data_IF_839805866467
#
_entry.id   IF_839805866467
#
_cell.length_a   1.000
_cell.length_b   1.000
_cell.length_c   1.000
_cell.angle_alpha   90.00
_cell.angle_beta   90.00
_cell.angle_gamma   90.00
#
_symmetry.space_group_name_H-M   'P 1'
#
loop_
_entity.id
_entity.type
_entity.pdbx_description
1 polymer ?
#
# COMPACT_ATOMS: atom_id res chain seq x y z
N UNK A 1 -20.24 13.47 3.84
CA UNK A 1 -19.05 12.64 3.62
C UNK A 1 -19.88 11.43 2.95
N UNK A 2 -19.18 10.69 2.52
CA UNK A 2 -19.70 9.17 1.53
C UNK A 2 -19.68 8.78 2.93
N UNK A 3 -20.84 7.67 3.25
CA UNK A 3 -20.06 6.37 3.91
C UNK A 3 -19.05 5.60 3.48
N UNK A 4 -18.56 5.10 4.24
CA UNK A 4 -17.02 4.06 3.73
C UNK A 4 -17.35 3.29 3.10
N UNK A 5 -18.60 2.50 2.67
CA UNK A 5 -18.85 1.39 1.54
C UNK A 5 -19.14 2.31 0.42
N UNK A 6 -19.03 3.65 -0.04
CA UNK A 6 -19.29 4.61 -1.35
C UNK A 6 -17.80 5.10 -1.53
N UNK A 7 -16.74 5.03 -0.51
CA UNK A 7 -15.58 5.36 -0.83
C UNK A 7 -14.60 4.72 -2.04
N UNK A 8 -14.06 4.96 -2.77
CA UNK A 8 -13.25 4.54 -3.30
C UNK A 8 -11.78 4.53 -2.77
N UNK A 9 -10.62 3.35 -3.10
CA UNK A 9 -9.71 3.13 -2.69
C UNK A 9 -8.70 4.53 -2.64
N UNK A 10 -8.85 5.15 -3.46
CA UNK A 10 -8.21 7.06 -3.04
C UNK A 10 -8.88 8.16 -1.99
N UNK A 11 -10.23 7.55 -1.30
CA UNK A 11 -10.91 8.45 -0.68
C UNK A 11 -10.15 7.75 0.55
N UNK A 12 -10.49 6.59 0.72
CA UNK A 12 -10.13 5.65 1.67
C UNK A 12 -8.50 6.18 2.09
N UNK A 13 -7.28 6.13 1.17
CA UNK A 13 -6.07 6.48 1.35
C UNK A 13 -6.22 8.25 1.91
N UNK A 14 -6.78 8.73 1.08
CA UNK A 14 -6.92 10.08 2.02
C UNK A 14 -7.65 10.06 3.25
N UNK A 15 -8.31 9.60 3.75
CA UNK A 15 -8.76 9.29 5.03
C UNK A 15 -7.50 9.03 6.24
N UNK A 16 -6.97 7.49 5.72
CA UNK A 16 -6.00 7.16 6.46
C UNK A 16 -4.96 8.39 6.66
N UNK A 17 -4.28 8.52 5.64
CA UNK A 17 -2.99 10.14 5.56
C UNK A 17 -4.11 11.31 6.46
N UNK A 18 -4.81 11.66 6.46
CA UNK A 18 -5.21 12.68 7.52
C UNK A 18 -5.58 12.14 8.77
N UNK A 19 -5.72 11.08 9.18
CA UNK A 19 -5.61 10.29 10.95
C UNK A 19 -4.37 10.17 10.98
N UNK A 20 -3.50 9.74 10.21
CA UNK A 20 -2.47 8.93 10.69
C UNK A 20 -1.22 9.64 9.69
N UNK A 21 -0.72 10.92 9.39
CA UNK A 21 0.24 11.44 8.75
C UNK A 21 1.61 11.41 9.16
N UNK A 22 1.87 10.80 10.07
CA UNK A 22 3.09 10.52 11.10
C UNK A 22 3.83 9.14 10.64
N UNK A 23 2.87 7.85 10.17
CA UNK A 23 2.97 6.92 10.05
C UNK A 23 3.05 6.84 8.48
N UNK A 24 2.85 7.65 7.47
CA UNK A 24 3.03 7.83 5.93
C UNK A 24 4.57 7.40 5.42
N UNK A 25 5.19 8.08 6.27
CA UNK A 25 6.88 7.93 6.06
C UNK A 25 7.27 6.67 5.97
N UNK A 26 7.11 5.98 6.91
CA UNK A 26 7.44 4.44 7.30
C UNK A 26 6.66 3.78 6.75
N UNK A 27 5.24 3.97 5.96
CA UNK A 27 4.83 2.95 5.19
C UNK A 27 5.27 2.90 4.06
N UNK A 28 5.45 4.26 3.34
CA UNK A 28 6.66 4.20 2.13
C UNK A 28 7.30 3.67 1.93
N UNK A 29 8.26 3.48 3.31
CA UNK A 29 9.85 2.65 3.41
C UNK A 29 9.40 1.51 3.48
N UNK A 30 8.37 0.46 3.98
CA UNK A 30 8.05 -0.53 4.16
C UNK A 30 7.48 -0.95 2.80
N UNK A 31 6.98 -0.56 1.83
CA UNK A 31 6.62 -0.50 0.85
C UNK A 31 7.90 -1.14 -0.62
N UNK A 32 8.74 -0.38 0.01
CA UNK A 32 10.02 -0.44 -0.87
C UNK A 32 10.42 -1.61 0.00
N UNK A 33 10.80 -1.76 1.24
CA UNK A 33 11.50 -2.85 1.47
C UNK A 33 10.95 -3.97 1.32
N UNK A 34 9.30 -4.42 1.01
CA UNK A 34 8.54 -5.60 0.65
C UNK A 34 8.99 -5.72 -0.84
N UNK A 35 9.07 -4.30 -1.75
CA UNK A 35 9.45 -4.52 -3.31
C UNK A 35 11.33 -5.09 -3.50
N UNK A 36 11.76 -4.77 -2.07
CA UNK A 36 13.26 -5.22 -2.31
C UNK A 36 13.20 -6.76 -1.90
N UNK A 37 12.40 -7.44 -0.72
CA UNK A 37 12.85 -8.44 -0.61
C UNK A 37 11.99 -9.06 -1.62
N UNK A 38 10.82 -9.31 -2.57
CA UNK A 38 10.32 -9.44 -3.54
C UNK A 38 11.58 -9.76 -4.42
N UNK A 39 11.96 -8.98 -4.82
CA UNK A 39 13.15 -8.91 -5.58
C UNK A 39 14.53 -9.77 -5.33
N UNK A 40 14.92 -10.03 -4.12
CA UNK A 40 16.25 -11.02 -3.91
C UNK A 40 15.81 -12.33 -3.72
N UNK A 41 14.32 -12.42 -3.60
CA UNK A 41 14.04 -14.24 -3.63
C UNK A 41 12.96 -14.28 -4.68
N UNK A 42 13.30 -13.73 -6.20
CA UNK A 42 12.22 -13.64 -7.16
C UNK A 42 11.89 -15.31 -7.82
N UNK A 43 12.81 -15.88 -7.52
CA UNK A 43 12.20 -17.29 -7.99
C UNK A 43 11.67 -18.19 -6.98
N UNK A 44 12.21 -18.27 -5.75
CA UNK A 44 11.18 -18.52 -4.46
C UNK A 44 9.44 -18.51 -4.78
N UNK A 45 9.53 -16.75 -4.76
CA UNK A 45 7.88 -16.08 -5.00
C UNK A 45 7.38 -16.29 -5.91
N UNK A 46 8.04 -16.68 -7.04
CA UNK A 46 7.35 -16.93 -8.16
C UNK A 46 7.32 -18.50 -8.80
N UNK A 47 8.22 -19.48 -7.78
CA UNK A 47 7.35 -20.60 -8.04
C UNK A 47 6.17 -21.18 -6.61
N UNK A 48 6.44 -20.40 -5.49
CA UNK A 48 5.21 -20.58 -4.27
C UNK A 48 4.06 -19.46 -5.18
N UNK A 49 3.92 -19.08 -6.18
CA UNK A 49 2.91 -18.10 -6.92
C UNK A 49 1.97 -19.41 -6.94
N UNK A 50 0.73 -18.77 -5.64
CA UNK A 50 -0.62 -19.42 -6.41
C UNK A 50 -1.92 -18.76 -6.00
N UNK A 51 -1.76 -17.65 -7.03
CA UNK A 51 -2.96 -17.29 -7.45
C UNK A 51 -3.38 -16.98 -8.71
N UNK A 52 -4.80 -17.58 -8.64
CA UNK A 52 -5.27 -17.82 -9.70
C UNK A 52 -6.25 -16.71 -10.64
N UNK A 53 -6.29 -15.34 -9.79
CA UNK A 53 -6.78 -14.42 -10.54
C UNK A 53 -5.41 -12.99 -11.00
N UNK A 54 -4.72 -13.35 -10.55
CA UNK A 54 -3.73 -12.50 -11.04
C UNK A 54 -2.44 -12.91 -11.10
N UNK A 55 -1.74 -13.60 -12.60
CA UNK A 55 -0.56 -14.14 -12.74
C UNK A 55 0.73 -12.98 -11.93
N UNK A 56 2.02 -13.91 -11.85
CA UNK A 56 3.19 -13.36 -11.39
C UNK A 56 3.73 -12.31 -12.31
N UNK A 57 3.53 -12.01 -13.45
CA UNK A 57 4.24 -11.27 -14.52
C UNK A 57 3.59 -9.75 -14.23
N UNK A 58 2.03 -9.19 -13.91
CA UNK A 58 1.04 -8.79 -13.32
C UNK A 58 1.50 -7.92 -12.30
N UNK A 59 1.69 -8.83 -11.28
CA UNK A 59 2.42 -8.63 -9.64
C UNK A 59 3.49 -8.37 -9.82
N UNK A 60 4.70 -8.40 -10.59
CA UNK A 60 5.65 -7.94 -10.15
C UNK A 60 5.82 -6.39 -11.57
N UNK A 61 4.46 -6.31 -11.96
CA UNK A 61 4.41 -4.92 -12.91
C UNK A 61 3.85 -4.15 -12.07
N UNK A 62 3.16 -4.29 -11.07
CA UNK A 62 2.29 -3.73 -10.14
C UNK A 62 3.23 -2.90 -9.57
N UNK A 63 4.25 -3.94 -8.60
CA UNK A 63 5.21 -3.85 -7.60
C UNK A 63 6.21 -2.96 -8.26
N UNK A 64 6.90 -2.85 -8.79
CA UNK A 64 7.42 -2.47 -10.25
C UNK A 64 7.05 -0.30 -9.93
N UNK A 65 5.71 -0.58 -10.87
CA UNK A 65 4.83 0.33 -10.82
C UNK A 65 5.09 1.63 -9.37
N UNK A 66 4.71 0.20 -8.33
CA UNK A 66 4.17 1.18 -7.04
C UNK A 66 5.95 1.84 -6.38
N UNK A 67 6.64 1.05 -6.74
CA UNK A 67 8.47 1.06 -6.57
C UNK A 67 8.87 2.72 -7.17
N UNK A 68 8.39 2.46 -8.28
CA UNK A 68 8.35 3.93 -9.32
C UNK A 68 8.26 5.19 -8.95
N UNK A 69 6.85 4.86 -8.42
CA UNK A 69 6.04 5.98 -8.10
C UNK A 69 6.88 6.44 -6.88
N UNK A 70 6.67 5.50 -5.99
CA UNK A 70 7.69 6.02 -4.42
C UNK A 70 9.10 6.38 -4.76
N UNK A 71 9.80 5.66 -5.24
CA UNK A 71 11.15 5.97 -5.51
C UNK A 71 11.50 7.88 -6.37
N UNK A 72 10.20 8.26 -6.87
CA UNK A 72 10.08 9.39 -8.10
C UNK A 72 9.50 10.61 -6.51
N UNK A 73 8.66 10.36 -6.06
CA UNK A 73 7.83 11.16 -5.30
C UNK A 73 7.88 10.91 -3.83
N UNK A 74 8.71 10.43 -3.04
CA UNK A 74 8.18 9.54 -1.65
C UNK A 74 8.13 10.92 -0.60
N UNK A 75 9.40 12.29 -0.89
CA UNK A 75 9.80 13.19 0.41
C UNK A 75 8.36 13.99 -0.18
N UNK A 76 7.63 14.27 -1.59
CA UNK A 76 6.34 14.89 -1.76
C UNK A 76 5.41 14.05 -1.40
N UNK A 77 5.06 12.55 -1.42
CA UNK A 77 3.93 11.39 -0.91
C UNK A 77 3.62 11.75 0.27
N UNK A 78 4.71 11.65 1.37
CA UNK A 78 5.03 11.93 2.78
C UNK A 78 4.08 13.45 3.45
N UNK A 79 3.82 14.53 2.51
CA UNK A 79 3.24 15.38 2.83
C UNK A 79 2.25 15.90 2.35
N UNK A 80 1.76 15.02 0.98
CA UNK A 80 1.09 15.72 0.37
C UNK A 80 0.23 14.77 -0.38
N UNK A 81 -1.29 14.77 0.71
CA UNK A 81 -2.33 13.72 0.68
C UNK A 81 -2.62 13.38 -0.90
N UNK A 82 -2.76 14.28 -1.71
CA UNK A 82 -3.54 14.04 -3.08
C UNK A 82 -2.46 13.33 -3.60
N UNK A 83 -1.00 13.60 -3.77
CA UNK A 83 -0.15 12.54 -4.35
C UNK A 83 -0.12 11.72 -3.66
N UNK A 84 -0.06 10.98 -2.38
CA UNK A 84 0.30 9.73 -2.05
C UNK A 84 -1.09 9.17 -2.46
N UNK A 85 -2.27 9.55 -2.32
CA UNK A 85 -3.60 8.70 -2.57
C UNK A 85 -3.63 8.47 -4.27
N UNK A 86 -3.51 10.06 -4.89
CA UNK A 86 -3.62 9.22 -6.58
C UNK A 86 -2.55 8.57 -6.74
N UNK A 87 -1.67 8.48 -6.50
CA UNK A 87 -0.39 7.37 -7.32
C UNK A 87 -0.42 6.21 -6.49
N UNK A 88 -0.91 5.96 -5.20
CA UNK A 88 -0.16 4.83 -4.86
C UNK A 88 -1.73 4.07 -4.80
N UNK A 89 -3.15 4.49 -4.72
CA UNK A 89 -4.40 4.15 -4.70
C UNK A 89 -5.35 4.19 -5.34
N UNK A 90 -4.87 4.47 -7.24
CA UNK A 90 -5.67 5.08 -7.99
C UNK A 90 -5.43 3.30 -8.96
N UNK A 91 -6.31 3.31 -9.80
CA UNK A 91 -6.15 2.60 -10.94
C UNK A 91 -5.58 1.01 -10.55
N UNK A 92 -4.64 -0.04 -11.31
CA UNK A 92 -4.65 -1.37 -10.21
C UNK A 92 -3.40 -1.45 -9.69
N UNK A 93 -2.35 -0.03 -9.30
CA UNK A 93 -1.30 -0.25 -8.72
C UNK A 93 -2.01 -0.19 -7.01
N UNK A 94 -3.09 -0.25 -6.68
CA UNK A 94 -3.65 -0.01 -5.55
C UNK A 94 -3.88 -1.66 -5.42
N UNK A 95 -3.93 -2.35 -6.37
CA UNK A 95 -3.81 -4.27 -5.39
C UNK A 95 -2.56 -4.32 -4.69
N UNK A 96 -1.57 -4.24 -5.13
CA UNK A 96 -0.14 -3.99 -4.80
C UNK A 96 -0.03 -2.94 -3.36
N UNK A 97 -0.64 -2.00 -3.41
CA UNK A 97 -0.38 -0.92 -2.32
C UNK A 97 -1.52 -1.36 -0.71
N UNK A 98 -2.88 -1.62 -1.06
CA UNK A 98 -3.27 -2.33 -0.73
C UNK A 98 -2.73 -3.58 0.43
N UNK A 99 -1.90 -4.48 -0.24
CA UNK A 99 -1.32 -5.91 0.03
C UNK A 99 -0.18 -5.17 1.20
N UNK A 100 0.38 -4.68 0.81
CA UNK A 100 1.73 -4.20 1.26
C UNK A 100 1.32 -3.47 2.84
N UNK A 101 -0.36 -2.86 2.50
CA UNK A 101 -0.66 -1.79 3.64
C UNK A 101 -1.34 -2.75 4.73
N UNK A 102 -1.95 -3.71 4.40
CA UNK A 102 -2.42 -5.04 4.99
C UNK A 102 -1.71 -5.59 5.74
N UNK A 103 -0.45 -5.90 4.96
CA UNK A 103 0.62 -7.05 5.55
C UNK A 103 1.41 -5.90 6.92
N UNK A 104 1.81 -4.46 6.29
CA UNK A 104 2.41 -3.43 7.11
C UNK A 104 1.69 -2.89 8.36
N UNK A 105 0.20 -2.96 8.20
CA UNK A 105 -0.33 -2.70 9.59
C UNK A 105 -0.10 -3.62 11.10
N UNK A 106 -0.17 -4.66 10.98
CA UNK A 106 -0.36 -5.67 11.93
C UNK A 106 1.16 -5.85 12.62
N UNK A 107 2.58 -5.56 11.89
CA UNK A 107 3.53 -4.62 12.49
C UNK A 107 3.43 -3.61 13.55
N UNK A 108 2.46 -2.84 13.47
CA UNK A 108 2.40 -1.82 13.89
C UNK A 108 1.51 -1.71 15.27
N UNK A 109 0.84 -2.93 15.82
CA UNK A 109 -0.35 -2.98 16.50
C UNK A 109 0.15 -2.78 17.51
N UNK A 110 1.42 -2.81 18.29
CA UNK A 110 2.11 -2.60 19.63
C UNK A 110 2.64 -0.89 19.63
N UNK A 111 2.98 -0.19 18.44
CA UNK A 111 3.23 1.13 18.42
C UNK A 111 1.77 1.89 17.86
N UNK A 112 1.16 1.35 17.54
CA UNK A 112 0.01 2.48 16.99
C UNK A 112 -1.22 1.82 16.15
N UNK A 113 -1.61 1.07 17.49
CA UNK A 113 -3.15 0.20 17.29
C UNK A 113 -4.74 0.90 16.66
N UNK A 114 -4.36 2.01 16.75
CA UNK A 114 -5.42 3.13 15.73
C UNK A 114 -4.97 2.98 14.23
N UNK A 115 -3.90 3.09 13.79
CA UNK A 115 -3.52 2.67 12.36
C UNK A 115 -3.96 1.51 12.05
N UNK A 116 -3.66 0.34 12.51
CA UNK A 116 -3.96 -0.71 12.79
C UNK A 116 -5.80 -0.89 12.02
N UNK A 117 -6.41 -0.54 13.15
CA UNK A 117 -7.61 -0.62 13.22
C UNK A 117 -8.16 0.20 12.11
N UNK A 118 -7.67 1.37 11.44
CA UNK A 118 -7.98 1.91 10.43
C UNK A 118 -7.95 1.54 9.36
N UNK A 119 -6.64 0.46 9.18
CA UNK A 119 -6.44 0.12 7.85
C UNK A 119 -7.81 -0.93 7.74
N UNK A 120 -7.73 -1.92 8.83
CA UNK A 120 -8.87 -2.89 8.67
C UNK A 120 -10.30 -2.54 8.06
N UNK A 121 -10.56 -1.39 9.22
CA UNK A 121 -11.84 -0.67 8.44
C UNK A 121 -11.60 -0.48 6.93
N UNK A 122 -10.90 0.21 6.51
CA UNK A 122 -10.47 0.86 5.20
C UNK A 122 -10.29 0.09 4.18
N UNK A 123 -10.16 -0.89 4.39
CA UNK A 123 -9.46 -1.44 3.18
C UNK A 123 -9.66 -3.29 3.36
N UNK A 124 -10.37 -3.93 4.49
CA UNK A 124 -10.46 -5.29 4.73
C UNK A 124 -11.50 -5.86 4.60
N UNK A 125 -12.20 -6.15 3.43
CA UNK A 125 -13.81 -6.29 3.66
C UNK A 125 -14.39 -7.11 4.59
#
# INVERSE_FOLDING_TARGET
MKTLEMMTNVEKAGVLFDLFPAEIPELLDAIQGMCQAVREDEDGHRRAWNNGFLNWNLWIALLSEAEGKIRRYKNKMAKNKRLFADQLFDGYVVIYTVHCLTSYAPTRQLANRKFTVAVDLLFNP
#
